data_IF_423025490361
#
_entry.id   IF_423025490361
#
_cell.length_a   1.000
_cell.length_b   1.000
_cell.length_c   1.000
_cell.angle_alpha   90.00
_cell.angle_beta   90.00
_cell.angle_gamma   90.00
#
_symmetry.space_group_name_H-M   'P 1'
#
loop_
_entity.id
_entity.type
_entity.pdbx_description
1 polymer ?
#
# COMPACT_ATOMS: atom_id res chain seq x y z
N UNK A 1 16.48 22.26 57.16
CA UNK A 1 17.03 21.05 56.11
C UNK A 1 15.55 20.05 55.84
N UNK A 2 14.92 20.85 54.57
CA UNK A 2 13.58 20.43 54.61
C UNK A 2 13.57 19.27 53.29
N UNK A 3 13.56 18.36 53.15
CA UNK A 3 13.25 17.50 51.95
C UNK A 3 12.46 16.31 52.23
N UNK A 4 11.18 16.95 52.32
CA UNK A 4 10.42 15.57 52.20
C UNK A 4 9.26 15.97 50.98
N UNK A 5 8.95 15.80 49.86
CA UNK A 5 7.75 16.00 49.40
C UNK A 5 7.60 15.73 47.71
N UNK A 6 8.92 15.11 47.08
CA UNK A 6 8.34 14.60 46.08
C UNK A 6 8.28 13.10 45.00
N UNK A 7 7.73 12.44 46.21
CA UNK A 7 7.19 10.66 45.85
C UNK A 7 5.58 10.43 45.97
N UNK A 8 5.17 11.55 45.87
CA UNK A 8 3.62 10.77 45.66
C UNK A 8 3.08 11.34 44.35
N UNK A 9 3.56 11.99 43.39
CA UNK A 9 2.83 12.63 42.40
C UNK A 9 3.77 11.63 40.87
N UNK A 10 5.03 11.39 41.60
CA UNK A 10 6.01 10.39 40.48
C UNK A 10 5.23 8.93 39.79
N UNK A 11 4.49 8.17 40.38
CA UNK A 11 4.04 7.31 39.79
C UNK A 11 2.90 7.55 39.18
N UNK A 12 2.55 8.49 39.16
CA UNK A 12 1.03 9.16 38.22
C UNK A 12 2.08 10.15 37.52
N UNK A 13 2.83 10.26 37.06
CA UNK A 13 3.64 10.91 36.03
C UNK A 13 3.76 10.00 34.88
N UNK A 14 4.86 8.97 35.67
CA UNK A 14 5.21 7.34 35.07
C UNK A 14 3.73 6.75 34.55
N UNK A 15 2.64 6.49 34.90
CA UNK A 15 1.76 6.28 34.26
C UNK A 15 1.10 6.91 33.25
N UNK A 16 0.84 8.40 33.72
CA UNK A 16 1.02 9.62 32.33
C UNK A 16 1.51 9.18 31.06
N UNK A 17 2.56 9.29 31.56
CA UNK A 17 4.31 8.83 30.52
C UNK A 17 3.59 7.70 29.45
N UNK A 18 3.67 6.57 30.42
CA UNK A 18 3.21 5.38 29.87
C UNK A 18 1.97 5.41 28.89
N UNK A 19 0.55 6.27 29.36
CA UNK A 19 -0.41 6.07 28.59
C UNK A 19 -0.57 6.90 27.15
N UNK A 20 0.12 8.52 27.18
CA UNK A 20 0.75 9.04 25.95
C UNK A 20 1.36 8.25 24.82
N UNK A 21 2.13 7.53 25.42
CA UNK A 21 3.71 6.78 24.47
C UNK A 21 2.66 5.70 23.27
N UNK A 22 1.42 5.79 22.98
CA UNK A 22 0.69 4.77 22.72
C UNK A 22 0.23 6.19 21.05
N UNK A 23 1.34 6.58 20.73
CA UNK A 23 1.39 7.34 19.58
C UNK A 23 1.77 6.77 17.98
N UNK A 24 1.17 6.42 17.50
CA UNK A 24 1.92 5.74 15.87
C UNK A 24 1.92 4.61 15.59
N UNK A 25 0.94 3.74 16.07
CA UNK A 25 0.86 2.20 15.40
C UNK A 25 -0.18 2.13 14.28
N UNK A 26 -0.79 3.33 13.79
CA UNK A 26 -1.14 3.34 12.17
C UNK A 26 -0.16 4.27 11.62
N UNK A 27 0.89 3.32 10.97
CA UNK A 27 1.76 3.60 9.73
C UNK A 27 0.76 3.83 8.88
N UNK A 28 -0.14 4.75 8.29
CA UNK A 28 -0.34 4.99 6.91
C UNK A 28 0.58 5.24 5.49
N UNK A 29 0.96 4.09 5.65
CA UNK A 29 1.75 3.06 4.50
C UNK A 29 0.63 3.89 3.76
N UNK A 30 0.69 4.53 2.48
CA UNK A 30 -0.04 4.81 1.51
C UNK A 30 -0.18 3.84 0.69
N UNK A 31 -1.25 2.79 1.02
CA UNK A 31 -1.61 1.52 0.03
C UNK A 31 -2.09 2.42 -1.45
N UNK A 32 -0.77 2.41 -1.56
CA UNK A 32 -1.44 3.10 -3.57
C UNK A 32 -1.22 2.04 -4.32
N UNK A 33 -1.43 1.10 -5.16
CA UNK A 33 -1.03 0.11 -6.16
C UNK A 33 -0.01 1.10 -7.15
N UNK A 34 1.16 0.19 -7.34
CA UNK A 34 1.89 1.19 -7.88
C UNK A 34 2.36 0.34 -9.58
N UNK A 35 2.48 0.99 -10.52
CA UNK A 35 2.94 0.59 -12.04
C UNK A 35 4.51 0.94 -11.61
N UNK A 36 5.21 -0.11 -11.82
CA UNK A 36 6.50 -0.50 -11.07
C UNK A 36 7.19 -0.38 -12.28
N UNK A 37 6.75 -1.15 -13.93
CA UNK A 37 7.49 -1.66 -14.78
C UNK A 37 6.64 -1.07 -16.04
N UNK A 38 6.92 -0.84 -17.08
CA UNK A 38 6.37 -0.83 -18.29
C UNK A 38 7.52 -1.36 -19.31
N UNK A 39 6.83 -2.55 -19.88
CA UNK A 39 7.94 -3.35 -21.42
C UNK A 39 7.07 -3.28 -22.95
N UNK A 40 7.11 -2.33 -23.41
CA UNK A 40 6.45 -1.67 -24.75
C UNK A 40 7.57 -2.41 -25.85
N UNK A 41 6.92 -2.72 -26.70
CA UNK A 41 7.66 -3.09 -28.53
C UNK A 41 8.69 -4.06 -27.99
N UNK A 42 7.90 -5.16 -27.30
CA UNK A 42 8.85 -6.29 -26.69
C UNK A 42 8.79 -7.72 -27.97
N UNK A 43 9.94 -7.37 -28.75
CA UNK A 43 10.63 -7.94 -29.90
C UNK A 43 11.32 -9.45 -29.52
N UNK A 44 12.22 -9.47 -28.67
CA UNK A 44 12.71 -10.31 -27.76
C UNK A 44 12.82 -10.23 -26.15
N UNK A 45 12.69 -10.15 -25.67
CA UNK A 45 12.22 -9.58 -24.34
C UNK A 45 11.49 -10.66 -23.29
N UNK A 46 10.73 -10.67 -22.49
CA UNK A 46 10.17 -11.97 -21.89
C UNK A 46 8.79 -12.40 -22.65
N UNK A 47 8.68 -13.89 -22.90
CA UNK A 47 7.95 -14.25 -23.28
C UNK A 47 6.82 -14.64 -22.56
N UNK A 48 5.45 -14.61 -23.05
CA UNK A 48 4.48 -15.21 -22.20
C UNK A 48 3.65 -16.72 -22.75
N UNK A 49 3.29 -17.00 -21.23
CA UNK A 49 3.14 -18.91 -21.43
C UNK A 49 2.60 -19.34 -23.14
N UNK A 50 1.84 -18.70 -23.50
CA UNK A 50 1.25 -19.07 -25.01
C UNK A 50 2.63 -18.77 -25.75
N UNK A 51 3.91 -18.17 -25.49
CA UNK A 51 4.76 -17.97 -26.59
C UNK A 51 5.19 -17.00 -27.43
N UNK A 52 4.27 -15.85 -26.77
CA UNK A 52 4.28 -14.58 -27.60
C UNK A 52 4.93 -13.46 -26.94
N UNK A 53 5.66 -12.53 -27.54
CA UNK A 53 6.43 -11.45 -27.19
C UNK A 53 5.16 -10.17 -26.78
N UNK A 54 4.60 -10.21 -25.93
CA UNK A 54 3.15 -9.12 -25.73
C UNK A 54 4.04 -7.88 -24.86
N UNK A 55 3.97 -7.01 -24.90
CA UNK A 55 3.47 -5.65 -24.35
C UNK A 55 2.97 -5.89 -22.51
N UNK A 56 3.72 -5.52 -21.76
CA UNK A 56 3.57 -5.56 -20.31
C UNK A 56 3.42 -4.55 -19.73
N UNK A 57 2.99 -4.49 -18.49
CA UNK A 57 2.72 -3.51 -17.33
C UNK A 57 2.92 -4.14 -16.19
N UNK A 58 3.74 -3.77 -15.27
CA UNK A 58 3.88 -4.54 -13.74
C UNK A 58 2.74 -3.54 -12.57
N UNK A 59 2.32 -4.29 -12.46
CA UNK A 59 0.93 -3.36 -10.86
C UNK A 59 1.58 -4.11 -9.83
N UNK A 60 2.23 -3.29 -8.77
CA UNK A 60 2.48 -3.67 -7.65
C UNK A 60 2.12 -3.25 -6.34
N UNK A 61 1.66 -4.50 -5.53
CA UNK A 61 1.41 -4.01 -4.20
C UNK A 61 2.10 -3.95 -3.33
N UNK A 62 3.36 -2.54 -2.42
CA UNK A 62 4.00 -2.45 -1.83
C UNK A 62 3.57 -3.04 -0.18
N UNK A 63 1.97 -2.95 -0.34
CA UNK A 63 1.65 -3.42 1.42
C UNK A 63 1.28 -4.65 1.31
N UNK A 64 1.21 -4.93 2.87
CA UNK A 64 1.24 -6.12 3.89
C UNK A 64 0.33 -7.24 3.63
N UNK A 65 -1.22 -6.47 3.36
CA UNK A 65 -2.27 -6.56 2.95
C UNK A 65 -3.08 -6.59 1.36
N UNK A 66 -3.67 -7.61 1.22
CA UNK A 66 -4.18 -7.11 -0.30
C UNK A 66 -5.00 -6.62 -0.31
N UNK A 67 -5.08 -6.09 -1.50
CA UNK A 67 -5.92 -5.05 -2.26
C UNK A 67 -6.81 -5.87 -3.09
N UNK A 68 -8.27 -5.58 -2.71
CA UNK A 68 -9.16 -5.67 -3.26
C UNK A 68 -9.95 -4.85 -5.00
N UNK A 69 -9.35 -5.55 -5.69
CA UNK A 69 -9.55 -4.89 -7.53
C UNK A 69 -10.68 -5.00 -7.76
N UNK A 70 -11.35 -5.04 -7.33
CA UNK A 70 -13.25 -5.05 -7.75
C UNK A 70 -13.49 -3.61 -8.22
N UNK A 71 -13.78 -3.49 -9.70
CA UNK A 71 -14.44 -2.06 -10.09
C UNK A 71 -12.91 -1.63 -10.23
N UNK A 72 -11.97 -1.72 -10.24
CA UNK A 72 -10.76 -1.34 -11.27
C UNK A 72 -10.23 -1.61 -12.25
N UNK A 73 -10.14 -0.79 -13.10
CA UNK A 73 -9.66 -0.41 -14.38
C UNK A 73 -8.61 0.34 -14.71
N UNK A 74 -7.74 -0.44 -15.60
CA UNK A 74 -6.67 0.39 -16.49
C UNK A 74 -7.27 0.98 -18.07
N UNK A 75 -6.64 2.12 -18.22
CA UNK A 75 -7.19 2.99 -19.34
C UNK A 75 -5.51 3.19 -19.68
N UNK A 76 -5.22 4.23 -21.18
CA UNK A 76 -4.56 4.78 -21.67
C UNK A 76 -5.50 5.98 -22.08
N UNK A 77 -6.63 6.01 -21.91
CA UNK A 77 -7.87 7.44 -22.22
C UNK A 77 -8.48 7.95 -21.47
N UNK A 78 -8.32 9.20 -20.90
CA UNK A 78 -9.45 9.52 -19.91
C UNK A 78 -10.97 9.92 -20.50
N UNK A 79 -11.10 9.86 -21.86
CA UNK A 79 -13.01 9.63 -22.23
C UNK A 79 -12.58 7.93 -21.90
N UNK A 80 -12.57 6.91 -21.98
CA UNK A 80 -12.60 5.76 -22.02
C UNK A 80 -11.90 5.15 -20.68
N UNK A 81 -12.57 5.16 -19.61
CA UNK A 81 -12.02 4.81 -18.18
C UNK A 81 -11.96 3.24 -18.37
N UNK A 82 -12.95 2.43 -18.86
CA UNK A 82 -13.14 1.23 -18.84
C UNK A 82 -12.53 -0.46 -19.59
N UNK A 83 -11.29 0.40 -19.93
CA UNK A 83 -10.96 -0.53 -21.47
C UNK A 83 -10.40 -1.76 -21.28
N UNK A 84 -10.27 -2.24 -19.63
CA UNK A 84 -9.08 -3.36 -19.15
C UNK A 84 -9.78 -3.39 -17.93
N UNK A 85 -10.99 -4.06 -17.59
CA UNK A 85 -11.31 -4.63 -15.83
C UNK A 85 -10.66 -5.57 -15.64
N UNK A 86 -10.52 -5.27 -14.41
CA UNK A 86 -9.82 -6.16 -13.33
C UNK A 86 -10.88 -7.92 -13.76
N UNK A 87 -10.13 -8.86 -14.11
CA UNK A 87 -10.91 -10.50 -14.22
C UNK A 87 -11.49 -11.24 -13.07
N UNK A 88 -11.64 -10.06 -11.95
CA UNK A 88 -12.37 -10.23 -10.70
C UNK A 88 -14.13 -10.34 -11.10
N UNK A 89 -14.16 -9.57 -12.22
CA UNK A 89 -15.69 -9.60 -12.21
C UNK A 89 -15.99 -10.86 -13.72
N UNK A 90 -16.18 -12.17 -13.11
CA UNK A 90 -16.21 -12.96 -14.03
C UNK A 90 -18.15 -12.71 -13.53
N UNK A 91 -18.46 -12.78 -15.24
CA UNK A 91 -19.17 -12.32 -15.96
C UNK A 91 -20.42 -13.60 -15.64
#
# INVERSE_FOLDING_TARGET
MLIRRFSAIWPFVLALTLLLSVSDLNATGSHRLLITEFLALNGSGLQDTDGDYSDWIEVYNPGESAINLEGWSLTDKQDEPYQWMSPLRKA
#
